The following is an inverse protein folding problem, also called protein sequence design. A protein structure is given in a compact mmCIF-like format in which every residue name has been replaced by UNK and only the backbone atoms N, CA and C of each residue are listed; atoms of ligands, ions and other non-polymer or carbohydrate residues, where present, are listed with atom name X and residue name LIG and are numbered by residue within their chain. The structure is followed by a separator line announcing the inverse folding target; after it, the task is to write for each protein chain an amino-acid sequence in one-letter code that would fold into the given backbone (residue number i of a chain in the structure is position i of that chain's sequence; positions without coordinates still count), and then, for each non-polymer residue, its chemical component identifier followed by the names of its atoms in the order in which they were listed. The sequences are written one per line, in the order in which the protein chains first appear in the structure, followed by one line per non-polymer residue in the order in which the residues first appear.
data_IF_884625016723
#
_entry.id   IF_884625016723
#
_cell.length_a   1.000
_cell.length_b   1.000
_cell.length_c   1.000
_cell.angle_alpha   90.00
_cell.angle_beta   90.00
_cell.angle_gamma   90.00
#
_symmetry.space_group_name_H-M   'P 1'
#
loop_
_entity.id
_entity.type
_entity.pdbx_description
1 polymer ?
#
# COMPACT_ATOMS: atom_id res chain seq x y z
N UNK A 1 12.68 3.24 1.16
CA UNK A 1 12.20 4.41 1.96
C UNK A 1 13.43 5.80 2.79
N UNK A 2 13.54 4.67 3.45
CA UNK A 2 14.72 4.95 4.58
C UNK A 2 15.83 5.94 3.78
N UNK A 3 16.53 5.13 3.05
CA UNK A 3 17.67 5.59 2.29
C UNK A 3 17.43 6.70 0.92
N UNK A 4 16.07 6.58 1.04
CA UNK A 4 15.79 7.96 0.13
C UNK A 4 15.77 9.04 1.21
N UNK A 5 15.08 8.78 2.10
CA UNK A 5 14.82 10.30 2.84
C UNK A 5 16.74 10.73 3.57
N UNK A 6 17.64 9.47 3.52
CA UNK A 6 19.05 10.17 3.92
C UNK A 6 19.50 10.81 2.57
N UNK A 7 19.26 9.84 1.29
CA UNK A 7 19.86 10.67 -0.05
C UNK A 7 18.99 12.32 0.10
N UNK A 8 17.87 11.99 0.23
CA UNK A 8 17.60 13.82 0.35
C UNK A 8 18.18 14.54 1.31
N UNK A 9 18.58 14.25 2.56
CA UNK A 9 18.75 14.84 3.24
C UNK A 9 20.42 15.14 3.26
N UNK A 10 21.12 14.33 2.54
CA UNK A 10 22.42 14.61 2.33
C UNK A 10 22.86 15.43 0.75
N UNK A 11 21.68 15.29 -0.12
CA UNK A 11 21.87 16.07 -1.67
C UNK A 11 20.83 16.52 -2.10
N UNK A 12 19.84 16.41 -1.35
CA UNK A 12 18.04 17.20 -1.61
C UNK A 12 18.52 18.96 -2.01
N UNK A 13 18.00 19.23 -2.75
CA UNK A 13 18.15 20.78 -3.28
C UNK A 13 17.22 21.69 -2.51
N UNK A 14 17.64 22.72 -1.65
CA UNK A 14 16.89 23.38 -0.88
C UNK A 14 15.31 23.71 -1.32
N UNK A 15 14.47 23.46 -0.61
CA UNK A 15 12.89 24.21 -1.19
C UNK A 15 12.66 22.92 -2.43
N UNK A 16 13.31 22.36 -2.77
CA UNK A 16 12.66 20.82 -3.60
C UNK A 16 12.10 19.95 -2.93
N UNK A 17 11.06 19.11 -3.99
CA UNK A 17 10.04 17.70 -3.32
C UNK A 17 10.29 16.61 -3.90
N UNK A 18 10.80 15.87 -3.21
CA UNK A 18 10.93 14.63 -3.92
C UNK A 18 10.01 13.35 -3.86
N UNK A 19 9.89 12.87 -4.55
CA UNK A 19 8.87 11.66 -4.41
C UNK A 19 9.38 10.00 -4.44
N UNK A 20 9.61 10.07 -3.23
CA UNK A 20 10.25 8.30 -2.72
C UNK A 20 8.83 7.40 -2.92
N UNK A 21 9.01 7.19 -4.17
CA UNK A 21 8.25 5.88 -4.48
C UNK A 21 8.50 4.59 -5.15
N UNK A 22 8.06 3.58 -4.86
CA UNK A 22 8.52 2.53 -5.73
C UNK A 22 7.60 1.74 -6.97
N UNK A 23 7.26 0.63 -7.26
CA UNK A 23 6.34 0.20 -8.34
C UNK A 23 5.05 0.67 -7.86
N UNK A 24 4.35 1.33 -9.16
CA UNK A 24 3.06 1.48 -9.26
C UNK A 24 2.75 -0.17 -9.76
N UNK A 25 1.78 -0.29 -8.49
CA UNK A 25 1.17 -1.25 -8.70
C UNK A 25 -0.58 -1.42 -8.59
N UNK A 26 -1.40 -1.81 -9.23
CA UNK A 26 -2.98 -1.60 -8.51
C UNK A 26 -3.28 -2.63 -7.37
N UNK A 27 -3.89 -2.43 -6.56
CA UNK A 27 -4.22 -2.81 -5.57
C UNK A 27 -4.53 -4.17 -5.64
N UNK A 28 -4.88 -4.86 -6.43
CA UNK A 28 -5.16 -6.29 -6.91
C UNK A 28 -3.71 -6.76 -7.08
N UNK A 29 -3.02 -6.41 -7.63
CA UNK A 29 -1.27 -7.02 -8.19
C UNK A 29 -0.80 -6.76 -6.68
N UNK A 30 -0.91 -5.50 -5.94
CA UNK A 30 0.00 -5.22 -4.71
C UNK A 30 -0.80 -6.81 -3.84
N UNK A 31 -1.98 -6.93 -3.86
CA UNK A 31 -2.10 -7.97 -2.49
C UNK A 31 -1.98 -9.13 -3.24
N UNK A 32 -1.96 -9.84 -4.71
CA UNK A 32 -1.43 -11.14 -5.08
C UNK A 32 -0.45 -11.01 -4.47
N UNK A 33 0.95 -10.06 -4.96
CA UNK A 33 2.38 -10.25 -5.06
C UNK A 33 2.52 -10.44 -3.33
N UNK A 34 2.09 -9.62 -2.68
CA UNK A 34 1.67 -10.04 -0.86
C UNK A 34 1.89 -11.52 -0.40
N UNK A 35 0.43 -11.89 -1.27
CA UNK A 35 -0.14 -13.33 -0.74
C UNK A 35 1.47 -14.16 -1.25
N UNK A 36 1.41 -14.19 -2.48
CA UNK A 36 2.46 -15.30 -3.21
C UNK A 36 3.81 -15.18 -2.32
N UNK A 37 4.16 -14.16 -2.16
CA UNK A 37 5.15 -13.72 -1.14
C UNK A 37 5.53 -14.50 0.20
N UNK A 38 4.42 -14.15 1.21
CA UNK A 38 4.22 -15.43 2.33
C UNK A 38 3.00 -16.64 2.65
N UNK A 39 3.11 -17.29 0.93
CA UNK A 39 3.00 -18.48 0.99
C UNK A 39 1.80 -18.62 1.44
N UNK A 40 0.83 -17.52 1.31
CA UNK A 40 -0.82 -17.09 0.79
C UNK A 40 -1.79 -17.16 0.01
N UNK A 41 -2.46 -18.27 -0.25
CA UNK A 41 -3.83 -17.94 -1.05
C UNK A 41 -4.06 -16.84 -1.53
N UNK A 42 -3.40 -16.56 -3.15
CA UNK A 42 -3.75 -15.39 -3.78
C UNK A 42 -5.90 -15.41 -3.66
N UNK A 43 -6.31 -13.84 -3.73
CA UNK A 43 -7.35 -13.57 -3.56
C UNK A 43 -8.05 -14.30 -4.65
N UNK A 44 -9.08 -15.24 -4.63
CA UNK A 44 -9.61 -15.96 -5.88
C UNK A 44 -10.88 -15.42 -6.69
N UNK A 45 -11.38 -14.47 -5.19
CA UNK A 45 -12.67 -12.89 -5.65
C UNK A 45 -12.38 -12.09 -6.33
N UNK A 46 -12.64 -11.55 -7.72
CA UNK A 46 -12.36 -10.34 -8.31
C UNK A 46 -13.47 -10.10 -7.86
N UNK A 47 -13.70 -8.83 -6.30
CA UNK A 47 -14.82 -8.43 -6.34
C UNK A 47 -14.60 -6.46 -7.38
N UNK A 48 -15.84 -6.87 -7.82
CA UNK A 48 -15.71 -5.17 -9.01
C UNK A 48 -15.99 -4.35 -8.11
N UNK A 49 -15.56 -3.19 -8.46
CA UNK A 49 -15.94 -1.53 -7.61
C UNK A 49 -16.86 -1.25 -7.44
N UNK A 50 -18.16 -1.92 -8.52
CA UNK A 50 -19.12 -1.34 -7.86
C UNK A 50 -19.83 -2.08 -6.37
N UNK A 51 -19.46 -3.40 -6.20
CA UNK A 51 -19.69 -4.06 -5.09
C UNK A 51 -18.87 -2.92 -4.10
N UNK A 52 -17.78 -3.26 -3.78
CA UNK A 52 -16.87 -2.60 -3.35
C UNK A 52 -17.84 -0.85 -2.85
N UNK A 53 -18.17 -0.50 -3.46
CA UNK A 53 -18.88 1.47 -3.49
C UNK A 53 -19.97 0.93 -2.75
N UNK A 54 -20.82 -0.11 -2.90
CA UNK A 54 -22.27 -0.67 -2.25
C UNK A 54 -21.74 -0.92 -1.01
N UNK A 55 -21.10 -2.15 -0.72
CA UNK A 55 -20.44 -2.41 0.50
C UNK A 55 -20.20 -1.33 1.64
N UNK A 56 -19.12 -0.99 1.41
CA UNK A 56 -19.02 0.56 2.43
C UNK A 56 -19.87 1.22 2.95
N UNK A 57 -21.28 1.85 2.26
CA UNK A 57 -22.09 2.05 3.37
C UNK A 57 -23.12 1.11 3.83
N UNK A 58 -22.81 -0.07 3.50
CA UNK A 58 -23.64 -1.13 4.23
C UNK A 58 -23.13 -1.49 5.33
N UNK A 59 -21.58 -1.50 5.35
CA UNK A 59 -21.03 -2.03 6.44
C UNK A 59 -21.18 -0.87 7.95
N UNK A 60 -21.04 0.61 7.21
CA UNK A 60 -20.99 1.62 8.10
C UNK A 60 -22.25 1.64 8.49
N UNK A 61 -23.39 1.59 8.41
CA UNK A 61 -24.62 1.22 9.03
C UNK A 61 -24.73 -0.30 9.72
N UNK A 62 -24.32 -1.10 9.65
CA UNK A 62 -24.10 -2.68 10.09
C UNK A 62 -23.24 -2.26 11.39
N UNK A 63 -22.16 -1.15 11.00
CA UNK A 63 -21.34 -1.00 12.37
C UNK A 63 -21.71 0.11 13.11
N UNK A 64 -22.66 0.74 12.70
CA UNK A 64 -23.65 2.29 13.40
C UNK A 64 -24.61 1.34 14.38
N UNK A 65 -24.92 0.11 13.83
CA UNK A 65 -26.36 -0.38 14.52
C UNK A 65 -25.85 -1.65 15.68
N UNK A 66 -24.50 -2.31 15.40
CA UNK A 66 -23.87 -3.65 16.02
C UNK A 66 -22.99 -2.90 17.01
N UNK A 67 -22.36 -1.60 17.05
CA UNK A 67 -21.90 -0.92 18.22
C UNK A 67 -20.29 -1.88 17.30
N UNK A 68 -19.88 -1.92 16.41
CA UNK A 68 -18.76 -2.66 16.42
C UNK A 68 -18.09 -1.93 14.97
N UNK A 69 -16.81 -1.49 15.42
CA UNK A 69 -16.17 -1.33 13.78
C UNK A 69 -15.73 -2.55 12.81
N UNK A 70 -16.67 -2.33 12.17
CA UNK A 70 -16.00 -3.64 10.49
C UNK A 70 -14.93 -2.53 10.47
N UNK A 71 -13.58 -2.78 10.50
CA UNK A 71 -12.27 -2.24 10.01
C UNK A 71 -11.93 -3.48 9.28
N UNK A 72 -11.40 -2.97 7.83
CA UNK A 72 -11.21 -2.07 7.88
C UNK A 72 -11.85 -1.40 6.08
N UNK A 73 -13.05 -2.09 6.07
CA UNK A 73 -14.00 -1.45 4.88
C UNK A 73 -15.18 -0.01 4.98
N UNK A 74 -14.53 0.87 5.71
CA UNK A 74 -14.82 2.37 5.66
C UNK A 74 -15.46 2.68 3.70
N UNK A 75 -16.15 3.73 3.93
CA UNK A 75 -16.35 4.18 2.47
C UNK A 75 -14.89 4.71 2.00
N UNK A 76 -14.26 5.66 2.61
CA UNK A 76 -12.85 6.22 2.14
C UNK A 76 -12.02 4.87 1.53
N UNK A 77 -11.83 3.78 2.28
CA UNK A 77 -10.78 3.18 2.10
C UNK A 77 -11.66 2.20 0.81
N UNK A 78 -12.43 1.87 0.85
CA UNK A 78 -13.66 1.32 -0.75
C UNK A 78 -13.09 2.23 -1.78
N UNK A 79 -13.36 4.00 -1.62
CA UNK A 79 -12.34 4.66 -2.72
C UNK A 79 -11.48 4.80 -3.03
N UNK A 80 -10.44 4.60 -1.73
CA UNK A 80 -9.14 4.48 -2.32
C UNK A 80 -8.71 2.86 -3.24
N UNK A 81 -9.30 1.86 -3.29
CA UNK A 81 -8.99 0.67 -3.39
C UNK A 81 -9.55 0.60 -4.71
N UNK A 82 -10.27 1.69 -5.11
CA UNK A 82 -10.41 1.74 -6.47
C UNK A 82 -9.82 2.79 -7.67
N UNK A 83 -9.48 3.93 -6.79
CA UNK A 83 -8.30 5.01 -7.32
C UNK A 83 -7.11 4.41 -7.68
N UNK A 84 -6.31 4.40 -9.16
CA UNK A 84 -5.30 4.42 -9.32
C UNK A 84 -4.19 5.47 -9.12
N UNK A 85 -3.24 5.73 -8.20
CA UNK A 85 -2.15 6.58 -7.66
C UNK A 85 -1.52 6.09 -7.96
N UNK A 86 -1.03 6.88 -9.07
CA UNK A 86 0.79 6.31 -10.13
C UNK A 86 0.96 7.54 -9.60
N UNK A 87 2.74 7.25 -9.12
CA UNK A 87 3.42 8.52 -9.04
C UNK A 87 4.74 8.15 -9.60
N UNK A 88 5.88 9.18 -9.81
CA UNK A 88 6.87 8.95 -10.51
C UNK A 88 7.92 9.69 -9.80
N UNK A 89 8.80 8.59 -9.33
CA UNK A 89 10.42 8.67 -8.80
C UNK A 89 11.14 9.51 -9.78
N UNK A 90 11.26 9.49 -10.69
CA UNK A 90 12.13 10.10 -11.74
C UNK A 90 13.12 11.27 -11.32
N UNK A 91 12.74 12.07 -10.36
CA UNK A 91 13.57 13.86 -10.02
C UNK A 91 14.12 12.49 -8.66
N UNK A 92 14.22 11.87 -7.96
CA UNK A 92 14.72 11.25 -6.98
C UNK A 92 15.83 10.66 -7.34
N UNK A 93 15.35 9.83 -8.33
CA UNK A 93 16.29 8.87 -8.86
C UNK A 93 17.50 9.30 -9.36
N UNK A 94 17.02 10.54 -10.71
CA UNK A 94 17.76 11.94 -11.45
C UNK A 94 18.94 12.31 -10.38
N UNK A 95 18.66 12.88 -9.15
CA UNK A 95 19.00 13.99 -8.85
C UNK A 95 19.93 13.42 -7.30
N UNK A 96 19.07 12.74 -7.04
CA UNK A 96 19.54 11.40 -5.70
C UNK A 96 20.29 10.47 -6.08
N UNK A 97 19.94 10.15 -6.84
CA UNK A 97 20.33 8.38 -6.88
C UNK A 97 19.43 7.73 -6.14
N UNK A 98 18.43 7.83 -5.95
CA UNK A 98 17.41 6.89 -5.65
C UNK A 98 17.52 6.13 -6.30
N UNK A 99 17.37 4.78 -5.72
CA UNK A 99 16.95 3.18 -5.78
C UNK A 99 15.49 2.82 -5.19
N UNK A 100 15.02 1.85 -5.70
CA UNK A 100 13.79 1.48 -4.83
C UNK A 100 13.56 -0.28 -5.30
N UNK A 101 13.48 -0.57 -4.17
CA UNK A 101 13.42 -2.65 -4.42
C UNK A 101 12.50 -2.99 -4.64
N UNK A 102 11.79 -3.66 -5.49
CA UNK A 102 10.67 -4.61 -5.71
C UNK A 102 10.59 -4.80 -4.15
N UNK A 103 8.47 -4.82 -4.19
CA UNK A 103 7.71 -5.76 -2.66
C UNK A 103 8.56 -6.65 -2.16
N UNK A 104 8.61 -7.36 -2.86
CA UNK A 104 9.02 -8.77 -2.45
C UNK A 104 10.20 -8.90 -1.78
N UNK A 105 11.01 -8.20 -1.79
CA UNK A 105 12.86 -8.64 -1.49
C UNK A 105 12.67 -8.14 -0.04
N UNK A 106 11.19 -7.49 0.74
CA UNK A 106 11.32 -7.14 2.06
C UNK A 106 10.58 -7.75 2.84
N UNK A 107 9.44 -8.11 2.01
CA UNK A 107 8.03 -8.95 2.63
C UNK A 107 8.73 -9.86 3.48
N UNK A 108 9.52 -11.18 3.36
CA UNK A 108 9.93 -12.42 3.89
C UNK A 108 10.38 -11.54 5.63
N UNK A 109 10.96 -10.56 5.64
CA UNK A 109 11.74 -10.12 6.92
C UNK A 109 10.57 -9.72 7.55
N UNK A 110 10.06 -8.93 7.14
CA UNK A 110 8.50 -7.88 7.52
C UNK A 110 7.34 -8.97 8.07
N UNK A 111 7.00 -10.03 7.68
CA UNK A 111 6.40 -11.10 7.66
C UNK A 111 7.25 -11.51 9.23
N UNK A 112 7.93 -11.83 9.32
CA UNK A 112 8.97 -12.36 10.43
C UNK A 112 8.98 -12.08 11.95
N UNK A 113 9.04 -10.55 11.30
CA UNK A 113 9.21 -9.44 12.31
C UNK A 113 7.38 -9.53 12.76
N UNK A 114 6.81 -9.39 11.92
CA UNK A 114 5.40 -9.28 12.03
C UNK A 114 4.97 -10.48 12.94
N UNK A 115 5.05 -11.67 12.74
CA UNK A 115 4.57 -12.97 13.57
C UNK A 115 5.66 -13.09 14.63
N UNK A 116 6.62 -12.47 14.98
CA UNK A 116 7.49 -12.43 16.72
C UNK A 116 6.25 -11.19 17.22
N UNK A 117 6.27 -9.92 17.08
CA UNK A 117 5.85 -9.30 17.44
C UNK A 117 4.45 -8.88 18.18
N UNK A 118 3.67 -9.46 16.99
CA UNK A 118 1.97 -9.72 17.09
C UNK A 118 1.59 -11.18 17.43
N UNK A 119 1.49 -11.54 18.47
CA UNK A 119 1.01 -12.60 19.07
C UNK A 119 -0.31 -12.10 19.68
#
# INVERSE_FOLDING_TARGET
VVDGLLLAAEKGATGEHYILGGENLTFNQAVSRIAHAVDGSPARIRVPATAIHAAGPVAEAASAVAGVRVFPFDRQMAQLATKRMFYTSRKAEAELGYEYQPIEAHLPETMAWYRAEVK
#
